data_IF_366162402280
#
_entry.id   IF_366162402280
#
_cell.length_a   1.000
_cell.length_b   1.000
_cell.length_c   1.000
_cell.angle_alpha   90.00
_cell.angle_beta   90.00
_cell.angle_gamma   90.00
#
_symmetry.space_group_name_H-M   'P 1'
#
loop_
_entity.id
_entity.type
_entity.pdbx_description
1 polymer ?
#
# COMPACT_ATOMS: atom_id res chain seq x y z
N UNK A 1 11.74 30.53 60.06
CA UNK A 1 10.71 30.12 58.43
C UNK A 1 11.79 29.12 57.89
N UNK A 2 11.41 27.97 57.53
CA UNK A 2 12.31 26.65 56.89
C UNK A 2 10.99 26.68 55.91
N UNK A 3 11.64 25.68 55.09
CA UNK A 3 10.80 25.71 53.74
C UNK A 3 10.54 23.97 53.83
N UNK A 4 9.41 23.34 53.36
CA UNK A 4 8.87 22.21 52.98
C UNK A 4 10.03 21.39 51.64
N UNK A 5 9.27 20.11 51.98
CA UNK A 5 10.57 19.03 51.09
C UNK A 5 9.74 18.51 49.72
N UNK A 6 10.78 18.50 48.95
CA UNK A 6 9.99 17.95 47.44
C UNK A 6 9.59 16.22 47.51
N UNK A 7 9.02 15.47 47.00
CA UNK A 7 9.15 14.03 46.94
C UNK A 7 9.96 13.55 45.52
N UNK A 8 10.75 12.41 46.03
CA UNK A 8 10.71 11.28 45.21
C UNK A 8 11.27 11.58 44.05
N UNK A 9 12.58 10.80 43.73
CA UNK A 9 12.83 10.19 42.27
C UNK A 9 12.96 8.72 42.82
N UNK A 10 12.65 7.89 41.65
CA UNK A 10 12.34 6.36 41.96
C UNK A 10 13.44 5.45 41.55
N UNK A 11 14.63 5.23 41.90
CA UNK A 11 15.45 4.53 40.97
C UNK A 11 14.93 3.09 41.22
N UNK A 12 15.15 2.07 40.14
CA UNK A 12 14.89 1.12 39.92
C UNK A 12 16.32 0.34 40.29
N UNK A 13 16.52 -0.48 41.11
CA UNK A 13 17.62 -1.22 41.48
C UNK A 13 17.48 -2.90 41.39
N UNK A 14 18.12 -3.99 40.74
CA UNK A 14 18.40 -4.87 40.64
C UNK A 14 18.33 -5.66 42.00
N UNK A 15 17.93 -7.10 42.26
CA UNK A 15 18.45 -8.28 42.81
C UNK A 15 17.86 -9.29 42.39
N UNK A 16 18.05 -10.73 42.10
CA UNK A 16 17.68 -11.72 43.13
C UNK A 16 19.15 -13.08 42.33
N UNK A 17 19.39 -13.20 43.57
CA UNK A 17 20.27 -14.23 43.73
C UNK A 17 20.38 -14.95 45.33
N UNK A 18 20.64 -15.97 45.68
CA UNK A 18 21.26 -17.29 45.29
C UNK A 18 21.41 -18.54 46.01
N UNK A 19 20.13 -19.44 46.07
CA UNK A 19 20.86 -20.77 46.81
C UNK A 19 19.75 -21.84 46.38
N UNK A 20 20.90 -22.97 45.72
CA UNK A 20 22.20 -23.97 45.69
C UNK A 20 21.48 -24.64 47.06
N UNK A 21 21.97 -26.30 46.62
CA UNK A 21 22.33 -27.19 47.42
C UNK A 21 22.46 -28.47 46.27
N UNK A 22 23.63 -28.99 45.47
CA UNK A 22 24.33 -29.98 45.51
C UNK A 22 23.91 -31.17 45.68
N UNK A 23 25.13 -32.01 45.11
CA UNK A 23 24.73 -33.23 44.53
C UNK A 23 25.69 -34.44 44.12
N UNK A 24 26.89 -34.47 44.01
CA UNK A 24 28.16 -35.02 44.10
C UNK A 24 28.22 -36.11 42.76
N UNK A 25 30.19 -36.31 42.12
CA UNK A 25 30.05 -37.65 41.32
C UNK A 25 30.15 -37.24 40.21
N UNK A 26 31.56 -36.54 39.11
CA UNK A 26 32.46 -37.77 39.29
C UNK A 26 32.53 -39.12 39.09
N UNK A 27 33.59 -39.63 38.14
CA UNK A 27 34.52 -39.36 36.94
C UNK A 27 35.00 -39.62 35.84
N UNK A 28 36.20 -38.99 35.67
CA UNK A 28 36.94 -39.64 34.14
C UNK A 28 36.91 -40.81 33.75
N UNK A 29 37.22 -40.97 32.22
CA UNK A 29 38.42 -41.90 31.82
C UNK A 29 38.34 -41.42 30.16
N UNK A 30 40.05 -41.00 30.51
CA UNK A 30 41.04 -41.10 28.60
C UNK A 30 40.65 -41.08 27.19
N UNK A 31 40.73 -40.19 26.58
CA UNK A 31 42.07 -40.54 25.30
C UNK A 31 41.78 -41.79 24.36
N UNK A 32 41.60 -41.44 23.13
CA UNK A 32 42.50 -41.50 22.21
C UNK A 32 41.79 -40.93 20.42
N UNK A 33 42.68 -39.72 20.18
CA UNK A 33 43.17 -39.68 18.53
C UNK A 33 43.89 -41.32 17.76
N UNK A 34 44.03 -41.26 16.97
CA UNK A 34 44.02 -40.74 15.52
C UNK A 34 43.54 -41.14 14.07
N UNK A 35 44.01 -39.75 12.81
CA UNK A 35 44.22 -40.33 11.58
C UNK A 35 42.44 -40.05 10.70
N UNK A 36 43.36 -38.96 10.08
CA UNK A 36 42.14 -38.75 9.31
C UNK A 36 42.30 -39.46 7.61
N UNK A 37 42.03 -39.13 6.66
CA UNK A 37 42.15 -38.08 5.75
C UNK A 37 41.05 -37.31 5.08
N UNK A 38 41.39 -36.00 4.79
CA UNK A 38 40.87 -34.96 3.75
C UNK A 38 39.57 -35.66 3.18
N UNK A 39 38.40 -34.88 2.76
CA UNK A 39 38.17 -34.44 0.97
C UNK A 39 37.43 -32.83 1.53
N UNK A 40 38.44 -32.43 0.72
CA UNK A 40 37.81 -31.05 0.45
C UNK A 40 36.21 -30.70 -0.36
N UNK A 41 35.40 -30.23 0.04
CA UNK A 41 34.52 -29.09 -1.50
C UNK A 41 33.72 -28.31 -0.94
N UNK A 42 34.33 -27.41 -0.27
CA UNK A 42 33.70 -25.83 0.33
C UNK A 42 33.64 -24.83 -1.25
N UNK A 43 32.49 -25.04 -1.48
CA UNK A 43 31.94 -24.46 -2.84
C UNK A 43 30.90 -23.41 -2.41
N UNK A 44 31.16 -21.76 -2.47
CA UNK A 44 30.83 -20.66 -2.05
C UNK A 44 29.46 -20.26 -3.82
N UNK A 45 28.67 -20.63 -3.29
CA UNK A 45 27.60 -20.15 -4.79
C UNK A 45 27.55 -18.92 -4.81
N UNK A 46 28.77 -18.29 -5.92
CA UNK A 46 28.61 -16.95 -6.71
C UNK A 46 27.83 -17.12 -7.33
N UNK A 47 26.77 -15.86 -7.50
CA UNK A 47 25.53 -15.49 -7.96
C UNK A 47 25.79 -14.97 -9.56
N UNK A 48 26.46 -15.38 -10.94
CA UNK A 48 26.58 -14.77 -11.78
C UNK A 48 25.62 -14.48 -12.35
N UNK A 49 25.27 -13.41 -13.07
CA UNK A 49 23.90 -13.15 -13.77
C UNK A 49 24.32 -13.67 -15.38
N UNK A 50 23.14 -14.16 -15.82
CA UNK A 50 23.05 -14.79 -17.21
C UNK A 50 23.04 -13.62 -17.86
N UNK A 51 24.56 -13.41 -19.28
CA UNK A 51 23.92 -12.92 -19.72
C UNK A 51 23.36 -13.72 -21.22
N UNK A 52 22.34 -13.32 -21.32
CA UNK A 52 21.79 -14.02 -22.81
C UNK A 52 22.72 -13.62 -24.00
N UNK A 53 23.44 -14.15 -24.35
CA UNK A 53 23.83 -14.00 -25.63
C UNK A 53 22.83 -13.55 -26.96
N UNK A 54 22.41 -12.88 -26.97
CA UNK A 54 21.72 -12.43 -28.53
C UNK A 54 22.70 -12.06 -29.62
N UNK A 55 23.15 -13.39 -30.61
CA UNK A 55 24.07 -12.98 -31.56
C UNK A 55 23.56 -12.62 -33.06
N UNK A 56 24.63 -10.73 -32.92
CA UNK A 56 24.63 -10.16 -34.04
C UNK A 56 24.28 -10.77 -35.55
N UNK A 57 23.44 -11.10 -35.62
CA UNK A 57 23.45 -10.95 -37.89
C UNK A 57 23.53 -9.64 -37.84
N UNK A 58 25.51 -9.85 -38.38
CA UNK A 58 25.71 -8.50 -38.95
C UNK A 58 25.96 -9.19 -40.49
N UNK A 59 24.86 -8.24 -40.81
CA UNK A 59 25.08 -7.83 -42.53
C UNK A 59 26.02 -7.06 -43.06
N UNK A 60 27.20 -7.46 -43.51
CA UNK A 60 27.74 -6.52 -44.22
C UNK A 60 27.00 -5.67 -44.91
N UNK A 61 27.36 -4.88 -45.21
CA UNK A 61 26.62 -3.43 -46.35
C UNK A 61 27.90 -2.64 -46.69
N UNK A 62 28.41 -2.40 -48.10
CA UNK A 62 29.02 -1.85 -48.15
C UNK A 62 29.22 -0.39 -48.30
N UNK A 63 30.10 0.49 -47.90
CA UNK A 63 29.99 1.61 -48.40
C UNK A 63 29.61 3.04 -49.35
N UNK A 64 28.58 4.15 -48.87
CA UNK A 64 28.06 4.96 -49.72
C UNK A 64 28.30 6.20 -49.20
N UNK A 65 29.04 7.01 -49.82
CA UNK A 65 29.89 8.20 -48.93
C UNK A 65 28.59 8.93 -48.33
N UNK A 66 28.35 9.10 -47.45
CA UNK A 66 27.36 10.02 -47.33
C UNK A 66 28.32 11.74 -46.59
N UNK A 67 27.98 12.93 -47.54
CA UNK A 67 28.67 13.96 -46.97
C UNK A 67 28.07 14.39 -46.29
N UNK A 68 28.53 14.98 -45.24
CA UNK A 68 27.67 15.84 -44.10
C UNK A 68 27.15 17.05 -44.69
N UNK A 69 26.24 17.30 -44.80
CA UNK A 69 25.06 18.81 -44.84
C UNK A 69 25.57 19.39 -43.97
N UNK A 70 26.57 20.52 -44.46
CA UNK A 70 26.82 21.73 -43.23
C UNK A 70 25.24 22.56 -42.71
N UNK A 71 25.05 22.58 -41.48
CA UNK A 71 24.05 23.08 -40.87
C UNK A 71 24.21 24.25 -41.01
N UNK A 72 23.06 24.87 -42.02
CA UNK A 72 22.69 26.11 -42.61
C UNK A 72 21.22 26.29 -41.03
N UNK A 73 21.46 27.16 -40.16
CA UNK A 73 20.43 27.76 -39.95
C UNK A 73 19.25 27.89 -40.29
N UNK A 74 18.34 27.27 -40.39
CA UNK A 74 17.27 27.60 -41.53
C UNK A 74 16.90 28.60 -40.71
N UNK A 75 16.51 29.96 -41.19
CA UNK A 75 16.00 30.81 -40.63
C UNK A 75 14.30 30.82 -40.89
N UNK A 76 13.73 30.70 -40.39
CA UNK A 76 12.19 30.49 -39.76
C UNK A 76 11.97 31.58 -40.44
N UNK A 77 11.04 31.50 -41.55
CA UNK A 77 10.43 32.64 -42.71
C UNK A 77 9.61 33.46 -41.57
N UNK A 78 9.37 34.68 -41.75
CA UNK A 78 8.52 35.55 -41.02
C UNK A 78 7.28 34.95 -40.99
N UNK A 79 6.74 34.04 -42.26
CA UNK A 79 5.18 33.48 -41.99
C UNK A 79 5.35 32.54 -41.32
N UNK A 80 6.11 31.65 -41.05
CA UNK A 80 6.10 30.11 -39.77
C UNK A 80 5.95 31.05 -38.65
N UNK A 81 6.45 31.97 -37.93
CA UNK A 81 6.30 32.64 -37.17
C UNK A 81 5.17 33.69 -36.53
N UNK A 82 4.63 34.20 -37.61
CA UNK A 82 3.12 34.61 -37.44
C UNK A 82 2.04 33.57 -37.88
N UNK A 83 2.61 32.35 -38.35
CA UNK A 83 1.11 31.33 -38.15
C UNK A 83 1.70 30.82 -36.73
N UNK A 84 2.81 30.62 -36.02
CA UNK A 84 2.61 30.11 -34.71
C UNK A 84 2.15 31.36 -33.73
N UNK A 85 2.11 32.55 -33.81
CA UNK A 85 1.97 33.44 -32.89
C UNK A 85 -0.01 33.75 -33.10
N UNK A 86 -0.72 33.46 -34.18
CA UNK A 86 -1.99 33.36 -35.08
C UNK A 86 -2.57 32.01 -33.92
N UNK A 87 -1.51 30.56 -33.84
CA UNK A 87 -1.73 29.73 -33.49
C UNK A 87 -2.03 29.82 -31.57
N UNK A 88 -1.37 30.59 -30.78
CA UNK A 88 -1.18 30.99 -30.02
C UNK A 88 -2.21 32.08 -29.25
N UNK A 89 -2.41 32.85 -30.06
CA UNK A 89 -3.93 33.75 -30.20
C UNK A 89 -5.27 32.91 -30.28
N UNK A 90 -5.26 32.13 -31.23
CA UNK A 90 -6.57 30.84 -30.92
C UNK A 90 -6.60 29.64 -29.79
N UNK A 91 -5.33 29.37 -29.51
CA UNK A 91 -5.29 28.57 -28.41
C UNK A 91 -5.60 29.38 -26.95
N UNK A 92 -5.48 30.69 -27.25
CA UNK A 92 -5.11 31.76 -25.72
C UNK A 92 -6.88 32.23 -25.31
N UNK A 93 -7.39 32.54 -26.92
CA UNK A 93 -8.47 32.62 -26.28
C UNK A 93 -10.00 31.59 -26.78
N UNK A 94 -9.29 30.42 -26.77
CA UNK A 94 -10.23 29.14 -26.94
C UNK A 94 -10.16 28.47 -25.03
N UNK A 95 -9.15 28.71 -24.97
CA UNK A 95 -8.92 28.67 -23.02
C UNK A 95 -9.49 29.65 -22.35
N UNK A 96 -9.71 30.77 -22.72
CA UNK A 96 -9.84 31.69 -21.99
C UNK A 96 -11.51 31.83 -22.11
N UNK A 97 -12.26 31.68 -22.87
CA UNK A 97 -13.89 31.36 -23.43
C UNK A 97 -13.85 29.75 -22.34
N UNK A 98 -13.70 28.64 -22.62
CA UNK A 98 -13.91 27.71 -21.96
C UNK A 98 -13.85 27.92 -20.64
N UNK A 99 -12.96 28.64 -19.56
CA UNK A 99 -12.62 29.39 -18.37
C UNK A 99 -13.52 30.19 -18.25
N UNK A 100 -14.44 30.90 -18.70
CA UNK A 100 -15.58 32.18 -18.78
C UNK A 100 -16.85 31.05 -18.51
N UNK A 101 -17.17 29.88 -19.59
CA UNK A 101 -17.83 29.27 -19.87
C UNK A 101 -17.85 28.33 -17.92
N UNK A 102 -16.90 27.18 -17.70
CA UNK A 102 -16.86 26.84 -16.99
C UNK A 102 -17.28 27.81 -15.49
N UNK A 103 -16.93 28.96 -15.52
CA UNK A 103 -17.00 30.05 -14.36
C UNK A 103 -18.34 30.14 -14.14
N UNK A 104 -18.95 30.15 -15.14
CA UNK A 104 -19.89 30.55 -15.78
C UNK A 104 -21.55 29.73 -15.26
N UNK A 105 -20.66 28.18 -15.27
CA UNK A 105 -21.46 27.91 -14.93
C UNK A 105 -21.99 26.59 -13.30
N UNK A 106 -20.68 27.13 -13.33
CA UNK A 106 -20.02 27.18 -11.97
C UNK A 106 -21.12 27.96 -10.77
N UNK A 107 -20.64 29.74 -11.27
CA UNK A 107 -21.70 30.55 -10.63
C UNK A 107 -23.51 30.36 -10.72
N UNK A 108 -23.93 30.25 -11.76
CA UNK A 108 -24.99 29.91 -11.66
C UNK A 108 -25.78 28.91 -10.86
N UNK A 109 -24.83 27.41 -10.81
CA UNK A 109 -25.59 26.64 -10.18
C UNK A 109 -25.35 26.71 -8.55
N UNK A 110 -24.35 27.50 -8.48
CA UNK A 110 -24.32 28.43 -6.70
C UNK A 110 -25.69 28.98 -6.49
N UNK A 111 -25.58 29.80 -7.21
CA UNK A 111 -27.05 31.08 -7.03
C UNK A 111 -28.16 29.80 -7.60
N UNK A 112 -28.30 29.19 -8.15
CA UNK A 112 -29.34 27.69 -7.84
C UNK A 112 -30.00 27.32 -6.57
N UNK A 113 -28.59 26.93 -6.10
CA UNK A 113 -28.70 26.17 -4.37
C UNK A 113 -29.46 27.54 -3.61
N UNK A 114 -28.58 28.58 -3.49
CA UNK A 114 -28.71 29.59 -3.11
C UNK A 114 -30.34 30.03 -2.75
N UNK A 115 -31.03 30.07 -4.01
CA UNK A 115 -32.44 30.15 -4.38
C UNK A 115 -33.33 29.33 -3.68
N UNK A 116 -32.61 28.09 -4.28
CA UNK A 116 -33.23 27.04 -3.06
C UNK A 116 -33.95 27.00 -2.18
N UNK A 117 -32.12 27.73 -1.53
CA UNK A 117 -32.21 26.90 -0.34
C UNK A 117 -33.21 28.29 0.50
N UNK A 118 -33.44 29.50 -0.04
CA UNK A 118 -33.77 30.49 0.43
C UNK A 118 -35.43 30.41 0.32
N UNK A 119 -35.68 29.42 -0.70
CA UNK A 119 -37.44 29.27 -1.55
C UNK A 119 -38.39 28.21 -0.61
N UNK A 120 -37.06 27.39 -0.01
CA UNK A 120 -37.60 26.16 0.85
C UNK A 120 -38.68 26.33 2.18
N UNK A 121 -37.98 27.64 2.73
CA UNK A 121 -38.66 28.27 3.73
C UNK A 121 -40.05 28.36 3.94
N UNK A 122 -40.67 28.99 3.04
CA UNK A 122 -42.10 29.10 2.93
C UNK A 122 -43.35 28.17 3.70
N UNK A 123 -43.39 28.23 4.67
CA UNK A 123 -44.44 27.68 5.34
C UNK A 123 -45.50 26.58 4.91
N UNK A 124 -45.38 25.93 4.94
CA UNK A 124 -46.39 24.36 4.92
C UNK A 124 -46.80 23.59 6.10
N UNK A 125 -47.73 23.74 6.21
CA UNK A 125 -48.18 22.68 7.99
C UNK A 125 -47.67 21.14 7.63
N UNK A 126 -47.68 20.32 8.61
CA UNK A 126 -47.26 19.59 8.23
C UNK A 126 -48.62 18.28 8.13
N UNK A 127 -48.98 17.79 6.79
CA UNK A 127 -50.28 16.61 6.96
C UNK A 127 -49.24 15.49 7.44
N UNK A 128 -50.31 15.04 8.29
CA UNK A 128 -50.03 13.80 9.40
C UNK A 128 -49.77 12.82 8.64
N UNK A 129 -48.17 12.23 7.67
CA UNK A 129 -47.97 11.37 7.17
C UNK A 129 -47.65 9.94 8.79
N UNK A 130 -48.12 8.60 7.87
CA UNK A 130 -48.41 7.69 9.03
C UNK A 130 -46.68 7.16 9.29
N UNK A 131 -47.08 6.90 10.90
CA UNK A 131 -45.21 6.65 11.50
C UNK A 131 -44.84 5.61 10.86
N UNK A 132 -43.99 5.44 9.91
CA UNK A 132 -43.01 4.11 9.61
C UNK A 132 -42.35 4.36 10.92
N UNK A 133 -42.16 3.52 12.01
CA UNK A 133 -41.34 3.37 12.69
C UNK A 133 -39.95 3.47 12.85
N UNK A 134 -38.97 4.56 13.08
CA UNK A 134 -37.12 4.65 13.09
C UNK A 134 -36.84 3.44 12.94
N UNK A 135 -36.43 2.70 12.56
CA UNK A 135 -35.39 1.62 12.39
C UNK A 135 -34.08 2.17 13.31
N UNK A 136 -34.42 1.75 14.68
CA UNK A 136 -33.36 1.96 15.62
C UNK A 136 -31.90 1.47 15.17
N UNK A 137 -30.78 2.06 14.45
CA UNK A 137 -29.94 1.78 14.33
C UNK A 137 -29.00 1.84 15.14
N UNK A 138 -29.05 0.33 15.14
CA UNK A 138 -27.50 0.09 16.55
C UNK A 138 -26.63 1.06 16.51
N UNK A 139 -26.06 1.70 17.46
CA UNK A 139 -25.20 2.60 17.44
C UNK A 139 -23.73 1.12 17.83
N UNK A 140 -23.07 0.90 17.24
CA UNK A 140 -22.18 -0.08 17.43
C UNK A 140 -21.25 1.17 18.46
N UNK A 141 -21.02 0.41 19.48
CA UNK A 141 -19.47 0.65 20.35
C UNK A 141 -18.57 0.84 19.68
N UNK A 142 -17.89 1.97 18.90
CA UNK A 142 -16.50 1.88 18.24
C UNK A 142 -15.49 1.83 18.83
N UNK A 143 -15.24 0.72 18.52
CA UNK A 143 -13.77 0.57 19.63
C UNK A 143 -12.94 1.40 19.08
N UNK A 144 -12.44 2.33 20.18
CA UNK A 144 -11.46 3.21 19.20
C UNK A 144 -10.28 2.48 18.21
N UNK A 145 -10.45 3.21 17.47
CA UNK A 145 -9.33 2.91 15.29
C UNK A 145 -7.69 2.88 16.24
N UNK A 146 -7.45 1.31 16.05
CA UNK A 146 -5.62 1.25 16.79
C UNK A 146 -5.53 1.85 15.57
N UNK A 147 -4.13 2.54 15.94
CA UNK A 147 -3.15 2.90 15.06
C UNK A 147 -2.64 1.94 14.23
N UNK A 148 -2.10 2.29 12.75
CA UNK A 148 -1.50 0.97 12.48
C UNK A 148 -0.09 1.41 12.63
N UNK A 149 1.07 0.47 13.16
CA UNK A 149 2.54 0.31 12.71
C UNK A 149 2.62 -0.15 11.50
N UNK A 150 4.13 0.46 11.54
CA UNK A 150 4.55 -0.12 10.25
C UNK A 150 4.72 -1.59 10.28
N UNK A 151 4.42 -1.82 8.59
CA UNK A 151 4.57 -3.46 8.59
C UNK A 151 5.59 -4.13 8.91
N UNK A 152 5.63 -4.95 9.88
CA UNK A 152 6.75 -5.83 10.28
C UNK A 152 6.94 -7.05 9.53
N UNK A 153 8.61 -7.15 8.82
CA UNK A 153 8.43 -8.13 7.83
C UNK A 153 8.42 -9.40 8.56
N UNK A 154 7.90 -10.35 7.87
CA UNK A 154 8.24 -11.74 8.59
C UNK A 154 9.28 -12.49 8.52
N UNK A 155 9.80 -13.11 9.60
CA UNK A 155 11.05 -13.94 10.18
C UNK A 155 10.74 -14.88 8.79
N UNK A 156 12.12 -14.95 8.50
CA UNK A 156 12.51 -15.55 6.94
C UNK A 156 11.71 -16.86 6.89
N UNK A 157 11.88 -17.78 7.93
CA UNK A 157 11.15 -19.16 8.61
C UNK A 157 9.65 -19.42 8.27
N UNK A 158 8.96 -18.30 8.50
CA UNK A 158 7.64 -18.00 8.04
C UNK A 158 6.88 -18.11 6.52
N UNK A 159 7.89 -17.76 5.68
CA UNK A 159 7.81 -17.18 4.18
C UNK A 159 8.70 -19.29 3.58
N UNK A 160 9.01 -19.91 3.92
CA UNK A 160 9.62 -20.99 3.90
C UNK A 160 8.82 -22.21 4.39
N UNK A 161 7.68 -21.46 5.66
CA UNK A 161 6.37 -22.51 6.03
C UNK A 161 5.39 -22.39 4.75
N UNK A 162 5.49 -20.95 4.29
CA UNK A 162 4.26 -21.23 3.24
C UNK A 162 4.87 -21.58 2.72
N UNK A 163 5.58 -21.42 2.05
CA UNK A 163 6.01 -22.55 0.48
C UNK A 163 6.13 -23.92 0.89
N UNK A 164 6.53 -24.54 2.02
CA UNK A 164 6.30 -25.80 2.13
C UNK A 164 4.45 -26.71 2.10
N UNK A 165 3.93 -25.56 2.46
CA UNK A 165 2.30 -25.67 2.77
C UNK A 165 1.77 -25.72 0.75
N UNK A 166 2.77 -24.59 0.07
CA UNK A 166 2.30 -24.71 -0.91
C UNK A 166 2.77 -26.06 -1.74
N UNK A 167 3.84 -26.52 -1.63
CA UNK A 167 4.55 -27.73 -2.33
C UNK A 167 3.46 -28.92 -1.89
N UNK A 168 3.38 -28.62 -0.68
CA UNK A 168 2.84 -29.93 -0.33
C UNK A 168 1.25 -30.19 -0.61
N UNK A 169 0.43 -29.23 -1.05
CA UNK A 169 -0.55 -29.24 -1.32
C UNK A 169 -1.16 -29.08 -2.57
N UNK A 170 0.54 -28.95 -3.48
CA UNK A 170 0.27 -29.18 -4.93
C UNK A 170 0.36 -31.03 -5.48
N UNK A 171 1.29 -31.66 -4.47
CA UNK A 171 1.78 -32.95 -4.16
C UNK A 171 0.65 -33.50 -3.60
N UNK A 172 0.00 -33.31 -2.98
CA UNK A 172 -1.44 -33.94 -2.40
C UNK A 172 -2.84 -34.00 -3.39
N UNK A 173 -2.34 -33.17 -4.22
CA UNK A 173 -3.52 -33.22 -5.12
C UNK A 173 -2.81 -33.44 -6.66
N UNK A 174 -1.92 -34.11 -6.74
CA UNK A 174 -0.97 -34.73 -7.74
C UNK A 174 -0.83 -33.68 -8.18
N UNK A 175 -0.19 -32.09 -8.51
CA UNK A 175 -0.06 -31.55 -9.57
C UNK A 175 1.71 -30.89 -9.61
N UNK A 176 2.14 -30.99 -10.67
CA UNK A 176 3.58 -30.21 -10.34
C UNK A 176 3.64 -29.15 -9.75
N UNK A 177 4.52 -28.85 -8.99
CA UNK A 177 4.97 -27.33 -8.06
C UNK A 177 5.08 -26.19 -9.45
N UNK A 178 4.89 -26.37 -10.26
CA UNK A 178 5.27 -25.24 -11.30
C UNK A 178 3.79 -24.83 -11.77
N UNK A 179 2.88 -25.70 -11.42
CA UNK A 179 1.37 -25.86 -12.48
C UNK A 179 0.55 -24.71 -12.46
N UNK A 180 0.43 -24.07 -13.37
CA UNK A 180 -0.46 -22.94 -13.51
C UNK A 180 -1.89 -23.33 -13.99
N UNK A 181 -2.26 -24.88 -13.99
CA UNK A 181 -3.79 -25.14 -13.96
C UNK A 181 -4.20 -24.92 -13.01
N UNK A 182 -5.61 -24.70 -13.22
CA UNK A 182 -6.98 -24.79 -11.98
C UNK A 182 -7.00 -26.10 -11.07
N UNK A 183 -6.86 -25.85 -9.58
CA UNK A 183 -6.85 -26.95 -9.10
C UNK A 183 -8.80 -27.22 -8.97
N UNK A 184 -8.85 -28.61 -8.83
CA UNK A 184 -10.02 -28.83 -9.32
C UNK A 184 -10.84 -28.81 -7.81
N UNK A 185 -12.12 -28.27 -7.63
CA UNK A 185 -12.81 -28.31 -6.74
C UNK A 185 -13.75 -30.16 -6.29
N UNK A 186 -13.58 -30.52 -5.27
CA UNK A 186 -14.45 -31.38 -5.22
C UNK A 186 -16.08 -30.59 -5.43
N UNK A 187 -16.47 -31.80 -5.94
CA UNK A 187 -17.93 -31.63 -6.79
C UNK A 187 -18.80 -31.93 -5.62
N UNK A 188 -19.83 -31.25 -5.16
CA UNK A 188 -21.36 -30.53 -4.60
C UNK A 188 -21.69 -31.85 -4.13
N UNK A 189 -21.67 -32.85 -4.84
CA UNK A 189 -22.27 -34.22 -4.54
C UNK A 189 -21.31 -35.11 -3.41
N UNK A 190 -20.07 -34.80 -4.06
CA UNK A 190 -19.34 -35.37 -3.01
C UNK A 190 -19.59 -35.21 -1.23
N UNK A 191 -19.56 -33.29 -1.34
CA UNK A 191 -19.42 -32.63 -0.26
C UNK A 191 -21.02 -33.20 0.64
N UNK A 192 -21.93 -33.54 -0.07
CA UNK A 192 -23.11 -33.53 0.54
C UNK A 192 -23.35 -34.95 0.66
N UNK A 193 -22.57 -36.00 0.14
CA UNK A 193 -22.46 -37.33 0.83
C UNK A 193 -21.18 -37.60 1.83
N UNK A 194 -20.67 -36.57 2.23
CA UNK A 194 -20.14 -36.64 3.12
C UNK A 194 -20.30 -36.53 4.61
N UNK A 195 -20.35 -37.74 5.58
CA UNK A 195 -20.78 -37.01 7.32
C UNK A 195 -19.51 -36.49 8.16
N UNK A 196 -19.67 -35.68 8.60
CA UNK A 196 -18.33 -35.52 9.53
C UNK A 196 -18.52 -36.38 10.91
N UNK A 197 -19.18 -37.06 11.15
CA UNK A 197 -19.13 -38.27 12.47
C UNK A 197 -18.83 -39.58 11.81
N UNK A 198 -18.70 -39.39 10.78
CA UNK A 198 -18.27 -40.77 10.04
C UNK A 198 -16.94 -40.48 9.47
N UNK A 199 -15.89 -39.56 10.10
CA UNK A 199 -14.47 -39.33 9.60
C UNK A 199 -13.93 -38.22 8.45
N UNK A 200 -12.93 -38.09 8.13
CA UNK A 200 -11.99 -37.19 7.20
C UNK A 200 -13.01 -37.19 6.16
N UNK A 201 -13.07 -35.82 5.47
CA UNK A 201 -13.56 -35.82 4.24
C UNK A 201 -12.87 -36.24 3.19
N UNK A 202 -11.52 -36.93 3.37
CA UNK A 202 -10.50 -37.09 2.41
C UNK A 202 -9.33 -37.90 3.31
N UNK A 203 -8.50 -38.14 2.60
CA UNK A 203 -7.45 -39.01 2.89
C UNK A 203 -5.95 -38.30 2.13
N UNK A 204 -4.56 -38.38 2.52
CA UNK A 204 -3.52 -38.18 2.07
C UNK A 204 -3.57 -38.50 0.30
N UNK A 205 -4.15 -39.78 0.02
CA UNK A 205 -4.07 -40.71 -1.32
C UNK A 205 -5.39 -39.83 -1.93
N UNK A 206 -6.44 -39.01 -1.82
CA UNK A 206 -7.40 -39.02 -2.21
C UNK A 206 -7.75 -37.70 -2.08
N UNK A 207 -6.67 -36.57 -1.75
CA UNK A 207 -6.69 -35.06 -1.08
C UNK A 207 -7.57 -34.01 -1.98
N UNK A 208 -9.02 -33.87 -1.72
CA UNK A 208 -9.54 -33.17 -2.59
C UNK A 208 -10.02 -31.34 -1.38
N UNK A 209 -9.98 -30.53 -2.09
CA UNK A 209 -10.24 -28.88 -1.40
C UNK A 209 -11.86 -28.58 -2.07
N UNK A 210 -12.33 -27.81 -1.00
CA UNK A 210 -13.83 -27.02 -1.42
C UNK A 210 -13.59 -25.37 -1.60
N UNK A 211 -13.37 -25.29 -3.04
CA UNK A 211 -12.83 -23.98 -3.58
C UNK A 211 -14.12 -23.16 -4.19
N UNK A 212 -15.53 -23.59 -4.14
CA UNK A 212 -16.77 -22.94 -4.12
C UNK A 212 -17.52 -22.46 -3.17
N UNK A 213 -17.61 -23.55 -1.71
CA UNK A 213 -18.04 -23.02 -0.99
C UNK A 213 -17.41 -22.39 0.05
N UNK A 214 -17.89 -22.49 1.57
CA UNK A 214 -17.09 -21.86 2.16
C UNK A 214 -15.80 -22.02 2.89
N UNK A 215 -14.88 -21.16 3.10
CA UNK A 215 -13.41 -21.25 3.51
C UNK A 215 -13.46 -22.16 4.32
N UNK A 216 -14.13 -21.50 5.22
CA UNK A 216 -14.54 -22.61 6.70
C UNK A 216 -15.43 -23.36 6.92
N UNK A 217 -16.06 -24.13 5.40
CA UNK A 217 -16.91 -24.99 5.40
C UNK A 217 -16.57 -25.92 6.64
N UNK A 218 -17.46 -27.30 6.98
CA UNK A 218 -16.96 -28.61 7.37
C UNK A 218 -16.12 -29.42 6.40
N UNK A 219 -15.68 -29.49 5.67
CA UNK A 219 -15.23 -29.74 4.23
C UNK A 219 -13.92 -29.29 4.52
N UNK A 220 -13.65 -28.50 4.76
CA UNK A 220 -12.20 -27.81 4.11
C UNK A 220 -11.61 -27.41 5.66
N UNK A 221 -11.89 -27.59 6.71
CA UNK A 221 -11.70 -28.01 8.21
C UNK A 221 -10.96 -29.26 8.24
N UNK A 222 -12.01 -30.51 7.73
CA UNK A 222 -11.62 -31.37 7.83
C UNK A 222 -10.70 -31.69 6.86
N UNK A 223 -10.26 -31.52 5.57
CA UNK A 223 -9.21 -31.26 4.69
C UNK A 223 -8.10 -30.79 5.46
N UNK A 224 -8.07 -29.62 6.06
CA UNK A 224 -7.03 -28.86 6.98
C UNK A 224 -6.45 -30.23 7.93
N UNK A 225 -7.43 -30.47 8.78
CA UNK A 225 -6.57 -31.97 10.04
C UNK A 225 -6.08 -33.46 9.28
N UNK A 226 -6.85 -33.59 7.80
CA UNK A 226 -5.76 -34.59 6.99
C UNK A 226 -4.35 -33.73 6.81
N UNK A 227 -4.26 -32.61 6.26
CA UNK A 227 -3.26 -32.48 5.88
C UNK A 227 -2.01 -31.98 6.87
N UNK A 228 -2.41 -31.24 7.93
CA UNK A 228 -1.68 -31.26 9.14
C UNK A 228 -1.44 -32.07 9.72
N UNK A 229 -2.33 -33.87 9.62
CA UNK A 229 -1.62 -35.36 9.93
C UNK A 229 -0.64 -35.65 9.19
N UNK A 230 -0.39 -35.24 7.87
CA UNK A 230 0.37 -35.99 6.52
C UNK A 230 1.77 -34.91 7.17
N UNK A 231 1.94 -33.48 6.96
CA UNK A 231 2.38 -32.53 7.10
C UNK A 231 3.99 -32.92 7.78
N UNK A 232 4.07 -33.38 9.25
CA UNK A 232 5.09 -33.43 9.89
C UNK A 232 5.99 -34.91 9.27
N UNK A 233 5.18 -35.76 8.58
CA UNK A 233 5.48 -37.19 8.21
C UNK A 233 6.69 -36.68 6.63
N UNK A 234 6.11 -35.49 6.30
CA UNK A 234 7.14 -35.29 5.05
C UNK A 234 8.05 -34.02 5.43
N UNK A 235 7.63 -32.78 6.45
CA UNK A 235 8.74 -31.74 6.73
C UNK A 235 9.06 -32.23 8.12
N UNK A 236 10.17 -33.20 8.42
CA UNK A 236 10.46 -33.72 9.57
C UNK A 236 10.92 -32.76 10.47
N UNK A 237 11.74 -32.11 10.52
CA UNK A 237 11.88 -31.04 10.97
C UNK A 237 10.98 -29.34 11.18
N UNK A 238 10.03 -29.85 11.35
CA UNK A 238 8.65 -28.87 11.17
C UNK A 238 8.47 -28.99 12.88
N UNK A 239 8.88 -27.53 13.31
CA UNK A 239 8.54 -27.09 14.72
C UNK A 239 6.87 -26.91 15.14
N UNK A 240 6.46 -26.53 13.84
CA UNK A 240 5.18 -25.48 14.11
C UNK A 240 3.99 -26.68 14.42
N UNK A 241 3.22 -26.30 15.58
CA UNK A 241 2.14 -27.25 16.27
C UNK A 241 1.56 -27.24 15.65
N UNK A 242 0.31 -28.54 14.96
CA UNK A 242 -0.69 -29.02 14.09
C UNK A 242 -1.73 -27.46 13.87
N UNK A 243 -1.98 -26.68 15.14
CA UNK A 243 -2.95 -26.09 14.62
C UNK A 243 -1.97 -24.80 13.63
N UNK A 244 -0.81 -24.62 13.82
CA UNK A 244 -0.87 -23.11 13.07
C UNK A 244 -0.32 -24.04 11.47
N UNK A 245 -0.20 -24.93 11.44
CA UNK A 245 -0.45 -25.97 10.21
C UNK A 245 -1.62 -26.10 9.40
N UNK A 246 -2.67 -25.93 10.09
CA UNK A 246 -4.07 -26.04 10.21
C UNK A 246 -4.43 -24.72 9.53
N UNK A 247 -4.25 -23.49 9.89
CA UNK A 247 -4.23 -21.93 10.03
C UNK A 247 -3.57 -22.23 8.87
N UNK A 248 -2.52 -22.24 8.84
CA UNK A 248 -1.22 -21.78 7.60
C UNK A 248 -2.17 -22.14 6.24
N UNK A 249 -2.40 -23.72 5.91
CA UNK A 249 -3.38 -24.16 4.86
C UNK A 249 -4.74 -23.43 4.67
N UNK A 250 -5.31 -23.49 5.52
CA UNK A 250 -6.78 -22.59 4.76
C UNK A 250 -6.36 -21.33 4.72
N UNK A 251 -5.39 -20.39 5.45
CA UNK A 251 -4.61 -19.20 4.30
C UNK A 251 -4.29 -19.22 2.94
N UNK A 252 -4.00 -20.27 2.80
CA UNK A 252 -3.18 -20.60 1.43
C UNK A 252 -4.70 -20.95 0.50
N UNK A 253 -5.35 -21.60 0.93
CA UNK A 253 -6.46 -22.35 0.50
C UNK A 253 -7.34 -21.15 0.00
N UNK A 254 -7.27 -19.85 0.89
CA UNK A 254 -8.48 -18.53 0.67
C UNK A 254 -7.55 -17.92 -0.30
N UNK A 255 -6.22 -18.36 -1.02
CA UNK A 255 -5.60 -17.56 -2.09
C UNK A 255 -6.08 -18.27 -2.91
N UNK A 256 -5.71 -19.48 -2.93
CA UNK A 256 -6.10 -20.22 -4.07
C UNK A 256 -7.71 -20.25 -4.97
N UNK A 257 -8.84 -19.95 -3.72
CA UNK A 257 -10.25 -20.07 -3.76
C UNK A 257 -10.36 -18.29 -4.37
N UNK A 258 -9.27 -17.58 -4.20
CA UNK A 258 -9.59 -16.06 -5.07
C UNK A 258 -9.04 -16.24 -6.33
N UNK A 259 -8.10 -16.93 -6.69
CA UNK A 259 -7.49 -17.27 -7.95
C UNK A 259 -8.42 -18.29 -8.94
N UNK A 260 -9.22 -18.87 -8.20
CA UNK A 260 -10.36 -19.71 -8.23
C UNK A 260 -11.81 -19.09 -9.16
N UNK A 261 -11.74 -18.16 -8.15
CA UNK A 261 -12.86 -17.31 -8.43
C UNK A 261 -12.78 -16.20 -9.76
N UNK A 262 -11.56 -15.76 -9.43
CA UNK A 262 -11.23 -15.04 -10.65
C UNK A 262 -11.14 -15.37 -12.05
N UNK A 263 -10.85 -16.76 -12.24
CA UNK A 263 -10.94 -17.63 -13.64
C UNK A 263 -12.02 -18.05 -14.38
N UNK A 264 -13.05 -17.97 -13.80
CA UNK A 264 -14.51 -17.68 -13.82
C UNK A 264 -15.16 -16.79 -14.29
N UNK A 265 -14.17 -15.28 -14.12
CA UNK A 265 -14.59 -13.99 -14.49
C UNK A 265 -14.21 -14.00 -16.17
N UNK A 266 -14.53 -13.07 -16.45
CA UNK A 266 -14.06 -12.45 -17.51
C UNK A 266 -13.08 -11.36 -17.80
N UNK A 267 -11.96 -11.32 -18.75
CA UNK A 267 -10.84 -10.52 -18.58
C UNK A 267 -10.90 -9.15 -17.92
N UNK A 268 -11.70 -8.72 -18.47
CA UNK A 268 -12.10 -6.45 -18.03
C UNK A 268 -12.05 -7.06 -16.58
N UNK A 269 -13.18 -8.05 -16.07
CA UNK A 269 -13.45 -8.26 -14.41
C UNK A 269 -11.81 -8.49 -13.70
N UNK A 270 -11.25 -9.26 -14.68
CA UNK A 270 -9.73 -9.91 -14.31
C UNK A 270 -8.65 -8.52 -13.45
N UNK A 271 -8.69 -7.80 -14.92
CA UNK A 271 -8.48 -6.38 -14.86
C UNK A 271 -8.51 -5.48 -14.30
N UNK A 272 -10.31 -5.14 -13.99
CA UNK A 272 -10.38 -3.77 -12.65
C UNK A 272 -9.91 -4.70 -11.54
N UNK A 273 -9.96 -5.61 -11.17
CA UNK A 273 -9.68 -6.00 -9.79
C UNK A 273 -8.03 -6.08 -9.44
N UNK A 274 -7.28 -6.20 -10.53
CA UNK A 274 -6.25 -6.30 -10.93
C UNK A 274 -5.64 -4.48 -10.52
N UNK A 275 -6.52 -3.89 -11.05
CA UNK A 275 -6.20 -2.35 -10.94
C UNK A 275 -6.82 -1.68 -9.69
N UNK A 276 -7.63 -1.98 -8.94
CA UNK A 276 -8.37 -2.22 -7.99
C UNK A 276 -7.44 -2.46 -6.81
N UNK A 277 -6.01 -3.58 -6.64
CA UNK A 277 -5.52 -4.19 -5.76
C UNK A 277 -4.42 -3.39 -5.98
N UNK A 278 -3.54 -2.71 -7.25
CA UNK A 278 -2.58 -1.72 -7.22
C UNK A 278 -2.42 -0.72 -6.51
N UNK A 279 -4.20 0.04 -7.05
CA UNK A 279 -4.08 1.30 -6.49
C UNK A 279 -4.16 1.13 -4.93
N UNK A 280 -4.79 0.12 -4.25
CA UNK A 280 -4.74 0.04 -2.60
C UNK A 280 -3.50 -0.50 -2.40
N UNK A 281 -2.67 -1.55 -2.75
CA UNK A 281 -1.34 -1.67 -2.84
C UNK A 281 -0.74 -0.26 -2.16
N UNK A 282 -0.63 0.60 -3.75
CA UNK A 282 0.39 1.85 -3.85
C UNK A 282 -0.25 3.19 -2.74
N UNK A 283 -1.12 2.83 -2.46
CA UNK A 283 -2.03 3.80 -1.13
C UNK A 283 -1.80 3.60 0.11
N UNK A 284 -1.28 2.27 0.11
CA UNK A 284 -0.53 1.21 1.86
C UNK A 284 1.13 1.82 1.75
N UNK A 285 1.77 1.79 0.49
CA UNK A 285 3.24 1.89 0.43
C UNK A 285 3.28 3.23 0.60
N UNK A 286 2.40 3.97 0.01
CA UNK A 286 2.85 5.94 0.56
C UNK A 286 2.25 6.17 1.84
N UNK A 287 1.49 5.58 2.20
CA UNK A 287 1.10 5.35 3.81
C UNK A 287 2.41 4.86 4.62
N UNK A 288 2.89 4.07 4.21
CA UNK A 288 4.51 3.72 5.19
C UNK A 288 5.38 4.71 4.53
N UNK A 289 5.61 4.96 3.35
CA UNK A 289 6.52 6.08 3.49
C UNK A 289 6.33 7.25 4.11
N UNK A 290 5.37 7.89 4.47
CA UNK A 290 5.05 8.75 4.87
C UNK A 290 5.55 8.85 6.20
N UNK A 291 4.99 7.16 7.20
CA UNK A 291 5.25 7.08 8.42
C UNK A 291 7.09 7.05 8.56
N UNK A 292 7.70 6.17 7.88
CA UNK A 292 9.36 6.04 7.68
C UNK A 292 9.54 7.52 7.66
N UNK A 293 9.64 8.05 6.82
CA UNK A 293 9.72 9.41 6.80
C UNK A 293 9.38 10.75 7.97
N UNK A 294 8.34 10.38 7.96
CA UNK A 294 8.07 11.08 9.69
C UNK A 294 9.16 11.07 10.58
N UNK A 295 9.37 9.45 11.01
CA UNK A 295 10.22 8.83 11.77
C UNK A 295 11.41 9.17 12.01
N UNK A 296 12.05 9.25 10.67
CA UNK A 296 13.14 9.99 10.47
C UNK A 296 14.06 11.44 10.69
N UNK A 297 12.58 12.30 10.90
CA UNK A 297 12.77 14.19 11.00
C UNK A 297 12.47 14.10 12.18
N UNK A 298 13.48 14.11 12.96
CA UNK A 298 13.19 14.52 14.50
C UNK A 298 12.71 15.79 15.01
N UNK A 299 12.92 16.87 14.48
CA UNK A 299 12.47 17.98 14.56
C UNK A 299 11.01 18.34 14.43
N UNK A 300 10.79 17.23 13.38
CA UNK A 300 9.10 17.15 13.30
C UNK A 300 8.54 15.93 13.60
N UNK A 301 8.76 14.85 14.07
CA UNK A 301 8.66 13.69 14.64
C UNK A 301 7.33 13.29 15.05
N UNK A 302 7.13 13.95 16.29
CA UNK A 302 6.19 13.70 17.18
C UNK A 302 4.45 14.21 16.49
N UNK A 303 4.54 15.29 15.61
CA UNK A 303 3.65 16.11 14.96
C UNK A 303 3.21 15.11 13.60
N UNK A 304 4.33 14.61 13.25
CA UNK A 304 4.64 14.01 11.57
C UNK A 304 3.50 12.32 11.48
N UNK A 305 4.32 11.62 12.50
CA UNK A 305 3.79 10.44 13.00
C UNK A 305 2.22 10.66 13.42
N UNK A 306 2.25 11.44 14.12
CA UNK A 306 0.72 11.77 14.69
C UNK A 306 -0.66 11.88 13.54
N UNK A 307 -0.55 13.07 12.83
CA UNK A 307 -0.84 13.09 11.54
C UNK A 307 -0.88 11.74 10.55
N UNK A 308 0.12 11.26 10.12
CA UNK A 308 -0.04 10.27 9.64
C UNK A 308 -0.54 9.24 10.16
N UNK A 309 -0.28 8.44 11.62
CA UNK A 309 -1.15 7.36 11.71
C UNK A 309 -2.43 7.73 12.10
N UNK A 310 -3.36 9.11 12.04
CA UNK A 310 -4.61 9.49 12.42
C UNK A 310 -5.33 8.97 10.99
N UNK A 311 -4.77 9.67 10.19
CA UNK A 311 -5.29 9.96 8.52
C UNK A 311 -5.16 8.04 8.02
N UNK A 312 -4.11 7.11 8.34
CA UNK A 312 -4.24 5.81 8.58
C UNK A 312 -4.18 6.00 6.56
N UNK A 313 -4.04 4.65 6.21
CA UNK A 313 -4.14 4.41 4.79
C UNK A 313 -5.30 4.86 3.76
N UNK A 314 -6.32 5.07 4.64
CA UNK A 314 -7.80 5.97 4.17
C UNK A 314 -7.42 7.43 3.94
N UNK A 315 -6.55 8.06 4.86
CA UNK A 315 -6.49 9.22 4.33
C UNK A 315 -5.56 10.10 3.01
N UNK A 316 -4.60 8.68 3.28
CA UNK A 316 -3.44 9.07 1.45
C UNK A 316 -4.25 9.06 0.47
N UNK A 317 -3.86 9.79 -0.52
CA UNK A 317 -4.62 10.14 -1.89
C UNK A 317 -4.39 8.59 -3.13
N UNK A 318 -5.23 8.88 -3.56
CA UNK A 318 -5.12 7.50 -4.63
C UNK A 318 -4.76 8.08 -5.91
N UNK A 319 -3.56 7.15 -6.34
CA UNK A 319 -2.65 7.25 -7.78
C UNK A 319 -3.39 6.81 -8.76
N UNK A 320 -4.23 7.83 -9.24
CA UNK A 320 -5.05 7.14 -10.67
C UNK A 320 -3.65 7.39 -11.83
N UNK A 321 -3.34 5.87 -12.31
CA UNK A 321 -2.47 5.90 -13.61
C UNK A 321 -3.10 6.32 -14.99
N UNK A 322 -3.13 7.21 -15.89
CA UNK A 322 -3.66 7.20 -16.98
C UNK A 322 -3.01 6.08 -17.75
N UNK A 323 -2.07 5.51 -17.79
CA UNK A 323 -0.89 4.64 -18.55
C UNK A 323 -1.84 3.35 -18.90
N UNK A 324 -2.65 2.58 -18.27
CA UNK A 324 -3.07 1.36 -18.39
C UNK A 324 -3.53 1.04 -20.19
N UNK A 325 -3.26 1.47 -20.94
CA UNK A 325 -3.82 1.29 -22.29
C UNK A 325 -3.04 1.50 -23.37
N UNK A 326 -2.07 2.95 -23.19
CA UNK A 326 -0.94 3.08 -23.60
C UNK A 326 0.69 3.24 -23.30
N UNK A 327 1.66 3.00 -24.27
CA UNK A 327 2.67 2.43 -23.97
C UNK A 327 4.09 3.68 -23.51
N UNK A 328 3.42 4.95 -22.96
CA UNK A 328 4.45 6.23 -22.51
C UNK A 328 4.53 5.83 -20.95
N UNK A 329 5.91 6.56 -20.59
CA UNK A 329 6.04 7.04 -19.34
C UNK A 329 5.11 7.09 -18.27
N UNK A 330 4.84 5.92 -17.51
CA UNK A 330 3.39 5.67 -16.16
C UNK A 330 3.37 7.39 -15.81
N UNK A 331 2.54 8.47 -16.25
CA UNK A 331 2.17 9.14 -15.30
C UNK A 331 1.03 9.38 -13.86
N UNK A 332 1.54 9.48 -12.89
CA UNK A 332 0.31 9.30 -11.50
C UNK A 332 -0.10 10.39 -11.54
N UNK A 333 -1.31 10.58 -11.24
CA UNK A 333 -2.08 11.79 -10.76
C UNK A 333 -2.70 11.67 -9.32
N UNK A 334 -1.72 12.72 -7.96
CA UNK A 334 -2.27 12.59 -7.07
C UNK A 334 -4.16 13.42 -6.81
N UNK A 335 -5.17 12.51 -6.55
CA UNK A 335 -6.55 12.78 -6.70
C UNK A 335 -6.38 13.98 -5.26
N UNK A 336 -7.29 14.97 -5.27
CA UNK A 336 -7.50 16.01 -4.52
C UNK A 336 -8.27 15.46 -3.12
N UNK A 337 -8.46 16.07 -2.16
CA UNK A 337 -9.61 15.42 -1.00
C UNK A 337 -10.35 16.72 -0.55
N UNK A 338 -11.39 17.34 -1.21
CA UNK A 338 -12.47 17.75 -1.08
C UNK A 338 -12.24 18.50 0.64
N UNK A 339 -12.61 17.23 1.33
CA UNK A 339 -12.59 16.92 2.81
C UNK A 339 -11.65 17.15 3.38
N UNK A 340 -10.26 16.98 3.01
CA UNK A 340 -9.14 17.06 3.55
C UNK A 340 -8.77 18.55 3.58
N UNK A 341 -7.93 19.43 4.91
CA UNK A 341 -7.85 20.87 5.09
C UNK A 341 -6.24 20.76 4.23
N UNK A 342 -6.50 21.90 3.55
CA UNK A 342 -4.78 22.66 2.87
C UNK A 342 -3.73 21.98 3.76
N UNK A 343 -3.86 22.45 5.33
CA UNK A 343 -2.58 22.15 6.11
C UNK A 343 -2.26 20.73 6.24
N UNK A 344 -2.98 19.82 6.13
CA UNK A 344 -2.69 18.47 6.58
C UNK A 344 -2.52 18.15 4.86
N UNK A 345 -3.01 18.76 3.72
CA UNK A 345 -2.07 18.30 2.24
C UNK A 345 -0.74 18.68 2.33
N UNK A 346 -0.55 19.75 2.73
CA UNK A 346 0.90 20.52 3.12
C UNK A 346 2.40 19.80 3.49
N UNK A 347 1.57 18.73 4.85
CA UNK A 347 2.32 17.84 5.55
C UNK A 347 2.85 16.84 4.57
N UNK A 348 1.75 16.24 4.31
CA UNK A 348 1.94 15.18 3.16
C UNK A 348 2.65 15.43 1.90
N UNK A 349 2.75 16.48 1.32
CA UNK A 349 3.54 17.56 0.36
C UNK A 349 4.77 17.12 0.92
N UNK A 350 4.84 17.66 2.34
CA UNK A 350 6.39 17.89 2.95
C UNK A 350 6.67 16.48 2.77
N UNK A 351 6.07 15.41 3.55
CA UNK A 351 6.88 14.28 3.18
C UNK A 351 7.07 13.24 2.35
N UNK A 352 6.19 13.74 1.03
CA UNK A 352 7.09 13.33 -0.58
C UNK A 352 8.24 14.06 -0.71
N UNK A 353 8.26 15.07 -0.28
CA UNK A 353 9.40 16.13 -0.57
C UNK A 353 10.87 15.53 0.20
N UNK A 354 10.42 15.41 1.81
CA UNK A 354 11.45 14.86 3.04
C UNK A 354 11.57 13.38 2.09
N UNK A 355 11.11 12.99 1.92
CA UNK A 355 11.66 11.19 1.53
C UNK A 355 12.33 11.49 0.12
N UNK A 356 11.85 12.13 -1.07
CA UNK A 356 12.85 12.60 -1.93
C UNK A 356 14.49 12.62 -1.79
N UNK A 357 14.51 13.90 -0.62
CA UNK A 357 15.77 14.45 0.02
C UNK A 357 15.79 12.96 0.07
N UNK A 358 15.41 12.05 1.30
CA UNK A 358 16.09 10.88 1.76
C UNK A 358 16.95 9.84 0.60
N UNK A 359 16.53 10.19 -0.78
CA UNK A 359 16.49 9.38 -2.05
C UNK A 359 17.87 9.91 -2.70
N UNK A 360 18.59 10.89 -1.88
CA UNK A 360 19.43 11.70 -2.20
C UNK A 360 20.78 11.55 -1.22
N UNK A 361 22.23 11.22 -1.63
CA UNK A 361 22.98 11.42 -0.66
C UNK A 361 23.52 12.88 -0.59
N UNK A 362 24.72 12.95 0.36
CA UNK A 362 25.43 13.78 -0.01
C UNK A 362 25.77 14.31 -1.70
N UNK A 363 25.97 15.50 -1.78
CA UNK A 363 26.27 16.40 -3.37
C UNK A 363 25.72 15.94 -4.50
N UNK A 364 24.12 15.50 -3.98
CA UNK A 364 23.36 15.26 -5.23
C UNK A 364 23.14 13.69 -5.44
N UNK A 365 24.17 12.55 -5.29
CA UNK A 365 23.87 11.60 -5.59
C UNK A 365 23.04 10.71 -5.44
N UNK A 366 22.80 9.95 -6.33
CA UNK A 366 20.95 9.29 -6.22
C UNK A 366 21.41 8.00 -5.85
N UNK A 367 20.59 7.41 -4.37
CA UNK A 367 20.78 6.16 -4.42
C UNK A 367 20.17 5.00 -5.22
N UNK A 368 20.27 4.16 -4.65
CA UNK A 368 19.98 2.40 -5.80
C UNK A 368 18.48 2.14 -5.63
N UNK A 369 18.03 1.72 -6.61
CA UNK A 369 16.43 0.72 -6.19
C UNK A 369 15.39 1.91 -7.02
N UNK A 370 14.24 1.14 -6.43
CA UNK A 370 13.17 2.21 -7.31
C UNK A 370 13.18 3.70 -6.40
N UNK A 371 13.03 4.68 -7.49
CA UNK A 371 12.74 6.05 -7.04
C UNK A 371 11.32 6.28 -7.07
N UNK A 372 10.54 7.24 -6.24
CA UNK A 372 9.23 7.72 -6.12
C UNK A 372 9.05 8.02 -7.56
N UNK A 373 7.63 7.86 -7.88
CA UNK A 373 7.00 8.08 -9.39
C UNK A 373 6.45 9.60 -9.16
N UNK A 374 7.07 9.78 -10.41
CA UNK A 374 6.42 11.36 -10.46
C UNK A 374 4.71 11.62 -10.55
N UNK A 375 4.54 12.39 -9.72
CA UNK A 375 3.37 12.67 -9.29
C UNK A 375 2.88 14.29 -9.85
N UNK A 376 1.72 14.12 -10.83
CA UNK A 376 0.68 15.74 -11.02
C UNK A 376 0.10 15.57 -9.96
N UNK A 377 -0.55 16.57 -9.36
CA UNK A 377 -1.40 17.15 -8.64
C UNK A 377 -2.76 16.97 -9.99
N UNK A 378 -3.98 16.61 -9.50
CA UNK A 378 -4.82 16.45 -10.43
C UNK A 378 -5.63 17.65 -9.96
N UNK A 379 -6.32 18.09 -11.08
CA UNK A 379 -7.94 18.91 -10.79
C UNK A 379 -8.72 17.77 -10.32
N UNK A 380 -8.67 16.41 -10.41
CA UNK A 380 -10.14 15.49 -10.32
C UNK A 380 -10.04 15.13 -8.80
N UNK A 381 -11.23 15.08 -8.28
CA UNK A 381 -11.65 15.13 -6.49
C UNK A 381 -11.97 13.44 -6.62
N UNK A 382 -11.36 13.15 -5.50
CA UNK A 382 -11.36 11.85 -5.00
C UNK A 382 -12.69 11.61 -4.22
N UNK A 383 -13.29 10.66 -4.97
CA UNK A 383 -14.42 9.96 -4.61
C UNK A 383 -14.67 9.09 -3.38
N UNK A 384 -13.51 9.23 -2.37
CA UNK A 384 -12.98 8.16 -1.15
C UNK A 384 -13.51 9.12 -0.28
N UNK A 385 -14.45 8.59 0.58
CA UNK A 385 -15.32 8.92 2.02
C UNK A 385 -14.59 9.95 2.95
N UNK A 386 -14.65 10.53 3.39
CA UNK A 386 -13.73 11.38 4.48
C UNK A 386 -13.39 10.07 5.42
N UNK A 387 -12.29 10.10 5.98
CA UNK A 387 -12.10 9.47 7.53
C UNK A 387 -12.72 9.90 8.76
N UNK A 388 -13.41 9.18 9.30
CA UNK A 388 -14.21 9.33 10.78
C UNK A 388 -13.14 9.30 11.85
N UNK A 389 -13.27 10.15 12.89
CA UNK A 389 -12.63 10.48 13.97
C UNK A 389 -10.93 10.95 14.16
N UNK A 390 -11.31 11.37 13.06
CA UNK A 390 -10.37 12.97 13.04
C UNK A 390 -10.34 14.16 13.48
N UNK A 391 -9.00 15.01 14.05
CA UNK A 391 -9.65 16.53 14.70
C UNK A 391 -10.28 16.96 14.07
N UNK A 392 -11.09 18.46 14.04
CA UNK A 392 -12.07 19.31 13.32
C UNK A 392 -10.88 19.77 12.03
N UNK A 393 -9.75 20.43 12.51
CA UNK A 393 -9.08 20.86 11.87
C UNK A 393 -8.02 19.93 10.79
N UNK A 394 -8.53 18.69 10.83
CA UNK A 394 -7.93 17.50 9.72
C UNK A 394 -9.08 18.10 8.55
N UNK A 395 -10.04 18.78 8.65
CA UNK A 395 -10.90 18.48 7.46
C UNK A 395 -10.93 20.12 6.83
N UNK A 396 -11.49 20.04 5.61
CA UNK A 396 -11.59 21.58 5.08
C UNK A 396 -12.68 22.27 5.40
N UNK A 397 -12.61 23.19 5.98
CA UNK A 397 -13.28 24.25 6.71
C UNK A 397 -14.55 24.44 6.44
N UNK A 398 -14.36 24.70 5.15
CA UNK A 398 -15.97 25.10 4.09
C UNK A 398 -16.86 23.66 4.12
N UNK A 399 -15.99 22.41 3.68
CA UNK A 399 -16.40 21.12 3.16
C UNK A 399 -17.12 20.46 4.83
N UNK A 400 -16.81 20.69 6.00
CA UNK A 400 -17.37 20.13 6.81
C UNK A 400 -18.52 21.33 7.67
N UNK A 401 -18.07 22.61 7.31
CA UNK A 401 -19.26 23.27 7.64
C UNK A 401 -20.36 23.19 6.82
N UNK A 402 -20.12 22.80 5.71
CA UNK A 402 -21.17 22.46 4.67
C UNK A 402 -22.34 21.01 4.67
N UNK A 403 -21.61 19.78 5.67
CA UNK A 403 -22.28 19.02 6.13
C UNK A 403 -23.10 18.98 6.97
N UNK A 404 -24.67 17.88 6.65
CA UNK A 404 -25.61 18.38 7.73
C UNK A 404 -25.14 17.37 9.06
N UNK A 405 -26.05 17.67 9.87
CA UNK A 405 -26.13 17.35 11.39
C UNK A 405 -25.96 15.86 11.28
N UNK A 406 -26.04 14.91 10.64
CA UNK A 406 -25.83 13.50 10.74
C UNK A 406 -24.79 13.24 9.98
N UNK A 407 -24.26 13.56 8.81
CA UNK A 407 -22.66 13.58 7.99
C UNK A 407 -21.97 13.62 9.33
N UNK A 408 -21.98 15.16 10.07
CA UNK A 408 -21.28 15.53 11.18
C UNK A 408 -21.09 14.51 12.49
N UNK A 409 -22.28 14.25 12.77
CA UNK A 409 -22.16 13.25 13.45
C UNK A 409 -21.42 11.74 13.35
N UNK A 410 -21.71 11.33 12.06
CA UNK A 410 -21.21 10.07 11.46
C UNK A 410 -19.63 10.57 11.78
N UNK A 411 -18.89 11.50 11.65
CA UNK A 411 -17.90 11.74 11.40
C UNK A 411 -17.14 11.69 12.42
N UNK A 412 -17.61 11.69 13.88
CA UNK A 412 -17.44 11.99 15.07
C UNK A 412 -16.15 12.53 15.45
N UNK A 413 -15.76 13.92 14.61
CA UNK A 413 -14.67 14.12 14.90
C UNK A 413 -14.39 15.23 16.61
N UNK A 414 -13.19 14.63 16.56
CA UNK A 414 -12.77 15.42 17.96
C UNK A 414 -12.38 17.09 17.88
N UNK A 415 -12.17 17.83 18.53
CA UNK A 415 -11.30 18.67 19.33
C UNK A 415 -10.20 19.44 17.89
N UNK A 416 -9.66 20.07 18.08
CA UNK A 416 -8.64 20.80 16.67
C UNK A 416 -7.73 20.23 17.76
N UNK A 417 -6.61 20.20 16.95
CA UNK A 417 -5.39 20.07 17.43
C UNK A 417 -4.52 21.04 17.51
N UNK A 418 -3.34 21.24 18.59
CA UNK A 418 -2.73 22.37 18.98
C UNK A 418 -2.25 23.35 17.94
N UNK A 419 -1.79 23.20 16.60
CA UNK A 419 -1.14 23.61 15.78
C UNK A 419 -0.92 23.01 14.82
N UNK A 420 -0.99 22.77 13.62
CA UNK A 420 -0.56 21.73 12.30
C UNK A 420 0.50 22.93 11.29
N UNK A 421 0.98 24.11 12.00
CA UNK A 421 1.83 24.68 11.64
C UNK A 421 2.94 23.93 11.17
N UNK A 422 3.79 23.71 9.99
CA UNK A 422 5.41 23.18 9.67
C UNK A 422 6.27 23.73 9.75
N UNK A 423 7.14 23.69 10.72
CA UNK A 423 8.49 24.29 10.93
C UNK A 423 9.08 25.19 9.90
N UNK A 424 9.43 26.36 9.79
CA UNK A 424 9.77 27.12 8.55
C UNK A 424 11.02 26.29 7.94
N UNK A 425 12.41 26.09 9.02
CA UNK A 425 13.30 25.38 8.42
C UNK A 425 13.15 24.34 7.73
N UNK A 426 12.33 23.03 8.11
CA UNK A 426 12.06 21.75 7.09
C UNK A 426 11.33 22.41 6.04
N UNK A 427 10.57 23.25 6.02
CA UNK A 427 9.37 23.74 4.72
C UNK A 427 10.92 23.96 3.82
N UNK A 428 11.66 24.65 4.41
CA UNK A 428 12.86 25.42 3.25
C UNK A 428 14.05 24.16 2.90
N UNK A 429 14.07 23.28 4.01
CA UNK A 429 14.87 22.34 3.63
C UNK A 429 14.40 21.32 2.47
N UNK A 430 13.34 20.80 2.27
CA UNK A 430 12.26 20.18 1.48
C UNK A 430 12.57 20.64 0.40
N UNK A 431 11.56 22.05 0.24
CA UNK A 431 11.78 23.06 -1.25
C UNK A 431 12.87 22.48 -2.08
N UNK A 432 14.11 22.44 -1.55
CA UNK A 432 14.81 21.80 -2.51
C UNK A 432 14.81 20.67 -3.43
N UNK A 433 13.81 20.00 -3.12
CA UNK A 433 13.72 18.55 -3.75
C UNK A 433 12.05 18.74 -4.90
N UNK A 434 12.20 19.68 -5.37
CA UNK A 434 10.77 20.05 -6.25
C UNK A 434 10.02 18.80 -7.04
N UNK A 435 9.40 18.66 -6.25
CA UNK A 435 8.19 17.29 -7.06
C UNK A 435 7.63 17.56 -8.48
N UNK A 436 7.91 18.89 -9.26
CA UNK A 436 7.19 19.04 -10.37
C UNK A 436 8.78 18.84 -11.21
N UNK A 437 9.82 19.12 -10.58
CA UNK A 437 11.07 18.35 -11.48
C UNK A 437 10.70 17.18 -11.59
N UNK A 438 10.54 16.75 -12.92
CA UNK A 438 11.02 15.50 -13.09
C UNK A 438 12.30 14.88 -12.97
N UNK A 439 13.70 15.65 -13.41
CA UNK A 439 14.89 15.50 -13.11
C UNK A 439 15.37 15.08 -11.59
N UNK A 440 14.88 15.83 -10.75
CA UNK A 440 15.24 15.43 -9.48
C UNK A 440 14.41 14.31 -8.96
N UNK A 441 12.72 13.66 -9.34
CA UNK A 441 12.33 12.97 -8.83
C UNK A 441 12.61 11.62 -9.84
N UNK A 442 13.09 11.47 -10.85
CA UNK A 442 14.08 10.33 -11.59
C UNK A 442 15.47 10.86 -11.38
N UNK A 443 16.09 10.92 -10.04
CA UNK A 443 17.46 10.65 -9.65
C UNK A 443 18.14 10.93 -10.63
N UNK A 444 17.95 12.23 -11.90
CA UNK A 444 18.78 13.21 -12.97
C UNK A 444 19.10 14.00 -12.33
N UNK A 445 18.75 14.66 -11.30
CA UNK A 445 19.32 16.28 -10.76
C UNK A 445 21.12 16.30 -10.58
N UNK A 446 21.63 17.10 -11.75
CA UNK A 446 22.87 17.69 -11.44
C UNK A 446 23.68 18.17 -10.20
N UNK A 447 24.61 18.15 -9.53
CA UNK A 447 24.53 18.99 -8.33
C UNK A 447 24.59 20.54 -8.81
N UNK A 448 23.75 21.13 -7.96
CA UNK A 448 23.60 22.51 -8.58
C UNK A 448 25.44 23.26 -7.85
N UNK A 449 25.47 23.72 -9.46
CA UNK A 449 26.75 24.68 -9.22
C UNK A 449 26.27 25.98 -8.79
N UNK A 450 27.25 25.94 -7.39
CA UNK A 450 26.71 26.88 -6.24
C UNK A 450 27.39 28.24 -6.93
#
# INVERSE_FOLDING_TARGET
>A
MTPSPTPNQLVWSSNKEVAAADGHRSTDILSADPSGPSNESDMPLQYLPHKSNHEDERRQNPGVGAQQPKGSATKITASAQADLQHLKDILGSKIRESLRQDISQIVSFAVMQAMEKYSGNSTSLPRAAKAVAPRSGTIHNETPRKLKDLPQHRPPEWNTFKRSIHEYTLELVGLPTDAKSVLPSVTEAAINAWDPNHGHCCTLANFCIDLEGNLHSAWNKSAAKVFATGYPKKYKNCQYPRETIEKGWIRYVTGLKTKYRLQGKGTARVQEHKATHRRKQRKAELYTHHLECAMQYQSISDRAVDIVQQLGVDGMSSDESEHEGHGGEATYYALHKDWRSHHITAWLQLLDLLHLRLRYRREWQATAGAWPHFRTTSLKVSNHPPVPQLPTNFYCANWYAAQNDFSRERLQAHPATPSLEIPRQVAMEAQKYDLANQKIVQGKAAPFTS
#
